data_IF_861144378419
#
_entry.id   IF_861144378419
#
_cell.length_a   1.000
_cell.length_b   1.000
_cell.length_c   1.000
_cell.angle_alpha   90.00
_cell.angle_beta   90.00
_cell.angle_gamma   90.00
#
_symmetry.space_group_name_H-M   'P 1'
#
loop_
_entity.id
_entity.type
_entity.pdbx_description
1 polymer ?
#
# COMPACT_ATOMS: atom_id res chain seq x y z
N UNK A 1 -6.35 -22.21 -10.85
CA UNK A 1 -6.65 -20.85 -9.81
C UNK A 1 -5.51 -20.43 -9.70
N UNK A 2 -4.51 -21.18 -9.13
CA UNK A 2 -3.29 -20.70 -8.27
C UNK A 2 -2.67 -19.35 -9.03
N UNK A 3 -2.19 -19.36 -10.50
CA UNK A 3 -1.74 -18.32 -11.39
C UNK A 3 -2.63 -17.20 -11.49
N UNK A 4 -3.93 -17.19 -11.41
CA UNK A 4 -4.88 -15.87 -11.55
C UNK A 4 -4.70 -15.47 -9.80
N UNK A 5 -4.72 -16.04 -8.81
CA UNK A 5 -4.76 -15.48 -7.72
C UNK A 5 -3.50 -14.51 -7.55
N UNK A 6 -2.48 -15.05 -7.32
CA UNK A 6 -0.95 -14.61 -7.91
C UNK A 6 -0.74 -13.32 -8.82
N UNK A 7 -1.38 -13.35 -10.25
CA UNK A 7 -1.60 -12.29 -10.52
C UNK A 7 -2.30 -10.91 -9.74
N UNK A 8 -3.66 -11.67 -9.34
CA UNK A 8 -3.98 -10.43 -8.62
C UNK A 8 -3.69 -9.85 -7.57
N UNK A 9 -2.51 -11.03 -6.53
CA UNK A 9 -1.91 -9.99 -5.41
C UNK A 9 -1.28 -9.13 -5.77
N UNK A 10 -0.38 -9.46 -7.31
CA UNK A 10 0.64 -8.65 -7.71
C UNK A 10 -0.21 -7.20 -8.05
N UNK A 11 -0.83 -7.52 -8.92
CA UNK A 11 -1.96 -6.21 -9.44
C UNK A 11 -2.28 -5.28 -8.10
N UNK A 12 -3.44 -5.97 -7.14
CA UNK A 12 -3.61 -5.36 -5.83
C UNK A 12 -2.17 -4.25 -5.64
N UNK A 13 -1.02 -4.83 -5.21
CA UNK A 13 0.48 -4.25 -4.47
C UNK A 13 0.53 -3.32 -5.65
N UNK A 14 0.66 -3.35 -6.56
CA UNK A 14 0.96 -2.31 -7.64
C UNK A 14 0.07 -0.87 -7.79
N UNK A 15 -1.24 -0.93 -7.64
CA UNK A 15 -2.33 -0.34 -7.60
C UNK A 15 -2.38 0.59 -6.36
N UNK A 16 -1.70 -0.59 -4.91
CA UNK A 16 -1.99 0.42 -4.10
C UNK A 16 -0.19 1.24 -3.77
N UNK A 17 0.48 0.60 -4.42
CA UNK A 17 1.90 1.82 -4.82
C UNK A 17 1.74 3.05 -5.38
N UNK A 18 0.79 2.99 -6.70
CA UNK A 18 -0.12 4.51 -7.33
C UNK A 18 -0.76 4.75 -6.43
N UNK A 19 -2.21 4.21 -5.98
CA UNK A 19 -2.29 5.08 -4.69
C UNK A 19 -1.76 6.24 -3.62
N UNK A 20 -0.63 4.81 -3.20
CA UNK A 20 0.09 5.88 -2.16
C UNK A 20 1.04 6.85 -2.67
N UNK A 21 1.23 6.88 -4.20
CA UNK A 21 2.49 7.22 -4.42
C UNK A 21 1.23 8.83 -5.22
N UNK A 22 -0.20 8.68 -5.30
CA UNK A 22 -0.79 9.71 -5.82
C UNK A 22 -1.26 10.36 -5.04
N UNK A 23 -1.36 9.98 -3.36
CA UNK A 23 -1.66 10.42 -2.13
C UNK A 23 -0.47 11.26 -1.74
N UNK A 24 1.09 11.42 -1.75
CA UNK A 24 1.86 11.82 -1.42
C UNK A 24 1.75 13.14 -2.45
N UNK A 25 1.92 12.65 -4.16
CA UNK A 25 1.82 13.89 -4.92
C UNK A 25 0.82 15.03 -4.51
N UNK A 26 -0.91 14.82 -4.17
CA UNK A 26 -1.77 15.37 -3.92
C UNK A 26 -1.30 16.33 -2.49
N UNK A 27 -0.43 15.92 -1.51
CA UNK A 27 -0.01 15.89 -0.03
C UNK A 27 0.90 17.35 -0.53
N UNK A 28 1.77 16.75 -1.56
CA UNK A 28 3.27 17.87 -2.09
C UNK A 28 2.77 19.29 -2.62
N UNK A 29 1.31 19.28 -3.91
CA UNK A 29 0.46 20.02 -4.30
C UNK A 29 0.20 20.90 -3.12
N UNK A 30 -0.71 20.56 -2.28
CA UNK A 30 -0.86 20.52 -1.04
C UNK A 30 -0.06 21.80 -0.50
N UNK A 31 0.68 21.63 -0.56
CA UNK A 31 2.09 22.11 0.13
C UNK A 31 2.48 23.51 -0.43
N UNK A 32 3.09 23.73 -1.62
CA UNK A 32 2.83 24.70 -3.09
C UNK A 32 1.68 25.39 -3.13
N UNK A 33 0.37 25.36 -2.97
CA UNK A 33 -0.58 25.75 -3.61
C UNK A 33 -1.26 26.96 -2.10
N UNK A 34 -1.18 27.97 -3.23
CA UNK A 34 -0.91 29.32 -2.40
C UNK A 34 -2.28 29.58 -1.93
N UNK A 35 -3.44 29.05 -2.89
CA UNK A 35 -4.74 29.37 -2.68
C UNK A 35 -5.46 28.08 -1.76
N UNK A 36 -6.55 29.17 -0.49
CA UNK A 36 -6.55 28.04 0.64
C UNK A 36 -8.31 26.90 0.26
N UNK A 37 -8.52 27.89 -1.19
CA UNK A 37 -9.86 26.68 -1.66
C UNK A 37 -9.08 25.44 -2.47
N UNK A 38 -8.05 25.17 -2.85
CA UNK A 38 -7.43 24.60 -3.55
C UNK A 38 -7.02 23.84 -2.95
N UNK A 39 -6.14 24.28 -1.52
CA UNK A 39 -6.17 23.26 -0.62
C UNK A 39 -6.91 22.34 0.26
N UNK A 40 -8.02 22.96 0.76
CA UNK A 40 -9.44 22.61 1.40
C UNK A 40 -9.96 21.42 -0.42
N UNK A 41 -9.89 21.28 -1.25
CA UNK A 41 -10.44 20.27 -2.12
C UNK A 41 -9.33 19.52 -2.48
N UNK A 42 -8.11 19.60 -2.49
CA UNK A 42 -7.52 18.48 -2.46
C UNK A 42 -7.29 17.66 -1.11
N UNK A 43 -7.44 18.17 -0.15
CA UNK A 43 -7.48 17.58 1.40
C UNK A 43 -8.99 16.72 1.42
N UNK A 44 -9.63 17.19 1.32
CA UNK A 44 -11.06 16.52 1.07
C UNK A 44 -10.87 15.12 0.02
N UNK A 45 -9.97 15.38 -1.15
CA UNK A 45 -10.34 14.19 -1.75
C UNK A 45 -9.07 13.29 -1.39
N UNK A 46 -7.93 13.62 -0.81
CA UNK A 46 -7.36 12.70 -0.02
C UNK A 46 -7.95 11.90 1.07
N UNK A 47 -8.68 12.47 1.49
CA UNK A 47 -9.31 12.21 2.96
C UNK A 47 -10.57 11.01 2.38
N UNK A 48 -11.41 11.20 1.48
CA UNK A 48 -12.45 10.64 1.56
C UNK A 48 -11.93 9.47 0.08
N UNK A 49 -11.83 9.87 -1.17
CA UNK A 49 -11.71 8.88 -2.32
C UNK A 49 -10.22 8.66 -1.93
N UNK A 50 -9.11 8.77 -1.77
CA UNK A 50 -7.94 8.43 -1.53
C UNK A 50 -7.73 7.64 -0.76
N UNK A 51 -7.80 7.58 1.02
CA UNK A 51 -7.80 7.05 1.50
C UNK A 51 -8.65 5.21 1.56
N UNK A 52 -9.92 5.69 1.21
CA UNK A 52 -10.64 4.27 1.07
C UNK A 52 -10.22 4.12 -0.33
N UNK A 53 -9.53 4.19 -1.53
CA UNK A 53 -8.70 3.51 -2.65
C UNK A 53 -7.79 2.98 -2.08
N UNK A 54 -6.84 3.48 -1.13
CA UNK A 54 -5.69 3.04 -0.65
C UNK A 54 -5.99 1.60 0.40
N UNK A 55 -7.23 1.79 1.25
CA UNK A 55 -7.77 0.35 2.11
C UNK A 55 -8.20 -0.19 1.24
N UNK A 56 -9.01 -0.12 0.06
CA UNK A 56 -9.70 -1.41 -0.60
C UNK A 56 -8.51 -1.96 -1.27
N UNK A 57 -7.36 -1.44 -2.16
CA UNK A 57 -6.26 -2.20 -2.26
C UNK A 57 -5.48 -2.98 -1.41
N UNK A 58 -4.96 -1.91 -0.80
CA UNK A 58 -4.79 -3.08 1.07
C UNK A 58 -5.14 -4.34 1.64
N UNK A 59 -6.30 -3.87 1.49
CA UNK A 59 -7.41 -5.02 2.04
C UNK A 59 -7.52 -6.13 0.40
N UNK A 60 -7.54 -5.76 -0.42
CA UNK A 60 -7.63 -6.92 -1.72
C UNK A 60 -5.93 -7.51 -1.68
N UNK A 61 -5.03 -7.14 -1.78
CA UNK A 61 -3.72 -7.92 -1.38
C UNK A 61 -3.87 -8.59 -0.34
N UNK A 62 -4.52 -8.22 0.94
CA UNK A 62 -4.39 -8.94 2.35
C UNK A 62 -4.94 -10.28 2.10
N UNK A 63 -6.23 -10.30 1.68
CA UNK A 63 -7.32 -11.06 0.94
C UNK A 63 -6.52 -12.44 0.26
N UNK A 64 -6.28 -11.85 -0.66
CA UNK A 64 -5.60 -12.64 -1.95
C UNK A 64 -4.56 -13.18 -1.61
N UNK A 65 -3.43 -12.71 -0.49
CA UNK A 65 -2.07 -12.96 0.06
C UNK A 65 -2.81 -14.41 1.09
N UNK A 66 -4.09 -13.91 1.71
CA UNK A 66 -4.48 -15.08 2.79
C UNK A 66 -5.12 -16.28 1.64
N UNK A 67 -5.58 -16.42 0.94
CA UNK A 67 -5.93 -16.81 0.11
C UNK A 67 -5.15 -17.87 -0.69
N UNK A 68 -4.47 -17.26 -0.97
CA UNK A 68 -2.66 -18.53 -1.36
C UNK A 68 -2.54 -18.76 -0.70
N UNK A 69 -1.73 -18.01 0.72
CA UNK A 69 -1.35 -19.36 1.59
C UNK A 69 -1.90 -19.81 2.31
N UNK A 70 -3.38 -20.46 1.88
CA UNK A 70 -4.03 -21.62 2.32
C UNK A 70 -3.83 -22.67 1.38
N UNK A 71 -3.32 -21.83 -0.25
CA UNK A 71 -3.03 -23.34 -1.24
C UNK A 71 -1.75 -23.50 -0.86
N UNK A 72 -0.88 -22.85 -1.19
CA UNK A 72 0.34 -22.59 -1.01
C UNK A 72 1.40 -22.45 0.48
N UNK A 73 1.63 -23.51 0.96
CA UNK A 73 2.41 -23.00 2.23
C UNK A 73 4.36 -22.76 1.86
N UNK A 74 4.35 -21.66 1.39
CA UNK A 74 5.40 -21.38 1.01
C UNK A 74 5.83 -19.86 1.79
N UNK A 75 6.77 -20.31 2.69
CA UNK A 75 7.55 -19.22 3.75
C UNK A 75 7.37 -17.66 3.15
N UNK A 76 8.15 -17.52 1.95
CA UNK A 76 8.13 -16.15 1.11
C UNK A 76 6.67 -15.53 1.45
N UNK A 77 5.79 -16.20 1.09
CA UNK A 77 4.08 -15.33 0.45
C UNK A 77 3.71 -15.41 2.14
N UNK A 78 4.34 -16.22 3.63
CA UNK A 78 3.92 -15.63 4.83
C UNK A 78 4.58 -14.08 5.67
N UNK A 79 5.82 -13.93 5.11
CA UNK A 79 6.76 -13.08 5.25
C UNK A 79 5.67 -11.99 4.37
N UNK A 80 5.77 -11.66 3.37
CA UNK A 80 4.81 -11.07 2.18
C UNK A 80 3.61 -10.89 3.08
N UNK A 81 2.77 -11.57 3.37
CA UNK A 81 1.42 -11.17 4.33
C UNK A 81 1.76 -10.34 5.08
N UNK A 82 2.80 -11.57 6.39
CA UNK A 82 3.22 -9.67 7.32
C UNK A 82 3.42 -8.90 7.03
N UNK A 83 4.40 -8.51 6.22
CA UNK A 83 4.86 -7.26 5.91
C UNK A 83 3.74 -6.67 5.44
N UNK A 84 2.45 -6.99 4.72
CA UNK A 84 1.07 -6.06 3.90
C UNK A 84 0.24 -5.77 5.18
N UNK A 85 0.20 -6.63 6.34
CA UNK A 85 -0.24 -6.04 7.24
C UNK A 85 0.59 -5.09 8.29
N UNK A 86 1.63 -5.39 7.86
CA UNK A 86 2.31 -4.34 8.96
C UNK A 86 2.19 -3.35 8.36
N UNK A 87 2.40 -3.09 6.83
CA UNK A 87 2.11 -1.66 6.41
C UNK A 87 0.51 -0.66 6.49
N UNK A 88 -0.39 -1.91 6.35
CA UNK A 88 -1.55 -1.46 6.95
C UNK A 88 -1.95 -1.27 8.13
N UNK A 89 -1.60 -1.25 8.72
CA UNK A 89 -1.63 -0.63 10.62
C UNK A 89 -0.49 0.11 10.33
N UNK A 90 0.59 0.61 9.70
CA UNK A 90 1.32 1.94 10.20
C UNK A 90 0.33 2.65 9.07
N UNK A 91 0.34 2.65 7.67
CA UNK A 91 -1.07 3.28 7.48
C UNK A 91 -2.46 3.75 7.85
N UNK A 92 -2.91 2.88 8.64
CA UNK A 92 -3.69 2.89 9.55
C UNK A 92 -3.81 4.01 10.41
N UNK A 93 -2.59 3.85 11.18
CA UNK A 93 -2.34 4.75 12.81
C UNK A 93 -1.75 5.99 12.11
N UNK A 94 -0.92 5.97 10.91
CA UNK A 94 -0.23 7.27 10.93
C UNK A 94 -1.06 8.00 9.89
N UNK A 95 -1.44 7.59 8.72
CA UNK A 95 -2.38 8.21 7.63
C UNK A 95 -3.67 8.82 7.93
N UNK A 96 -4.14 7.88 8.39
CA UNK A 96 -5.60 8.13 8.98
C UNK A 96 -5.34 9.36 9.74
N UNK A 97 -5.25 9.40 10.58
CA UNK A 97 -4.67 10.58 11.65
C UNK A 97 -4.49 12.00 10.91
N UNK A 98 -2.93 11.52 10.44
CA UNK A 98 -2.39 12.70 9.74
C UNK A 98 -3.03 13.16 8.48
N UNK A 99 -4.48 12.46 7.72
CA UNK A 99 -5.25 13.13 6.65
C UNK A 99 -5.94 13.81 7.56
N UNK A 100 -6.85 13.46 8.76
CA UNK A 100 -7.71 14.29 9.89
C UNK A 100 -7.58 15.23 10.18
N UNK A 101 -6.25 15.25 10.85
CA UNK A 101 -5.85 16.61 11.06
C UNK A 101 -5.41 17.36 9.82
N UNK A 102 -4.74 17.16 8.99
CA UNK A 102 -4.76 18.12 8.01
C UNK A 102 -6.39 18.47 7.06
N UNK A 103 -7.23 17.64 7.32
CA UNK A 103 -8.40 17.87 6.57
C UNK A 103 -9.08 19.68 8.01
N UNK A 104 -9.24 18.50 9.12
CA UNK A 104 -9.43 19.80 10.48
C UNK A 104 -8.74 21.11 10.22
N UNK A 105 -7.62 21.34 9.84
CA UNK A 105 -6.52 22.91 9.81
C UNK A 105 -7.18 23.37 8.52
N UNK A 106 -7.86 22.51 7.20
CA UNK A 106 -8.12 23.23 5.73
C UNK A 106 -9.10 24.18 6.16
N UNK A 107 -10.24 22.72 6.92
CA UNK A 107 -11.59 23.92 7.43
C UNK A 107 -11.23 24.81 8.38
N UNK A 108 -10.54 24.69 9.38
CA UNK A 108 -10.02 25.78 10.23
C UNK A 108 -9.65 27.63 10.22
N UNK A 109 -8.74 27.23 9.02
CA UNK A 109 -8.23 28.91 8.47
C UNK A 109 -7.22 29.30 9.20
N UNK A 110 -6.65 29.18 10.67
CA UNK A 110 -6.22 29.63 11.78
C UNK A 110 -4.76 29.49 11.39
N UNK A 111 -3.87 30.29 10.91
CA UNK A 111 -2.37 30.51 11.42
C UNK A 111 -1.93 30.02 12.66
N UNK A 112 -1.06 28.63 12.52
CA UNK A 112 -1.03 28.20 14.00
C UNK A 112 0.81 27.75 13.64
N UNK A 113 1.75 28.45 14.84
CA UNK A 113 3.03 28.05 14.12
C UNK A 113 3.00 25.97 14.31
N UNK A 114 3.75 25.87 13.35
CA UNK A 114 3.84 23.92 13.21
C UNK A 114 3.06 23.48 12.27
N UNK A 115 2.30 23.83 11.78
CA UNK A 115 1.79 23.01 10.09
C UNK A 115 2.44 22.92 9.34
N UNK A 116 3.70 23.44 8.91
CA UNK A 116 5.00 23.21 7.90
C UNK A 116 5.72 22.12 8.65
N UNK A 117 5.57 21.56 9.80
CA UNK A 117 6.48 21.10 10.46
C UNK A 117 5.65 19.48 10.24
N UNK A 118 4.32 19.26 10.92
CA UNK A 118 3.71 18.46 10.51
C UNK A 118 2.85 18.25 9.51
N UNK A 119 3.06 18.53 8.27
CA UNK A 119 2.80 18.73 6.75
C UNK A 119 4.02 17.58 6.17
N UNK A 120 5.06 18.16 6.49
CA UNK A 120 6.49 17.79 6.69
C UNK A 120 6.76 16.32 6.93
N UNK A 121 6.38 15.72 8.44
CA UNK A 121 6.03 14.88 9.10
C UNK A 121 5.28 13.35 8.10
N UNK A 122 4.02 14.28 8.17
CA UNK A 122 2.79 13.32 7.15
C UNK A 122 3.60 13.13 5.65
N UNK A 123 4.62 13.98 4.78
CA UNK A 123 4.93 13.95 4.01
C UNK A 123 6.35 12.58 4.01
N UNK A 124 7.05 12.62 5.25
CA UNK A 124 8.00 11.51 4.95
C UNK A 124 7.25 10.52 5.33
N UNK A 125 6.31 10.35 6.32
CA UNK A 125 5.54 9.29 6.77
C UNK A 125 4.65 8.33 5.90
N UNK A 126 4.26 9.16 4.66
CA UNK A 126 3.45 8.97 3.66
C UNK A 126 4.85 8.43 2.68
N UNK A 127 5.98 8.94 2.33
CA UNK A 127 7.03 8.42 1.79
C UNK A 127 7.34 6.88 2.39
N UNK A 128 7.75 6.87 4.07
CA UNK A 128 7.95 5.39 4.40
C UNK A 128 7.16 4.51 4.01
N UNK A 129 5.68 4.31 4.24
CA UNK A 129 4.72 4.19 3.12
C UNK A 129 4.86 3.10 1.85
N UNK A 130 5.27 4.58 1.16
CA UNK A 130 5.11 4.23 -0.36
C UNK A 130 6.62 3.44 -0.40
N UNK A 131 7.91 3.39 0.37
CA UNK A 131 9.21 3.10 0.49
C UNK A 131 8.62 1.33 0.44
N UNK A 132 7.90 1.20 1.58
CA UNK A 132 7.50 -0.36 2.05
C UNK A 132 6.35 -0.81 1.16
N UNK A 133 5.65 -0.10 0.80
CA UNK A 133 4.17 -0.58 -0.38
C UNK A 133 5.42 -0.90 -1.44
N UNK A 134 6.53 -0.40 -2.42
CA UNK A 134 7.69 -0.51 -3.30
C UNK A 134 8.16 -2.15 -3.24
N UNK A 135 8.78 -1.97 -2.28
CA UNK A 135 9.82 -2.89 -1.51
C UNK A 135 8.49 -4.47 -1.92
N UNK A 136 6.95 -4.50 -0.82
CA UNK A 136 6.34 -5.39 -1.15
C UNK A 136 5.88 -5.75 -2.55
N UNK A 137 5.78 -4.61 -3.49
CA UNK A 137 5.45 -4.65 -4.60
C UNK A 137 6.48 -5.78 -5.69
N UNK A 138 7.38 -5.23 -5.33
CA UNK A 138 9.15 -6.27 -5.91
C UNK A 138 9.04 -7.26 -5.12
N UNK A 139 8.69 -7.52 -4.12
CA UNK A 139 8.98 -8.95 -3.22
C UNK A 139 8.02 -9.99 -3.62
N UNK A 140 6.78 -9.53 -4.23
CA UNK A 140 5.74 -9.87 -4.85
C UNK A 140 5.84 -10.15 -6.50
N UNK A 141 6.57 -9.69 -7.02
CA UNK A 141 6.78 -10.16 -8.31
C UNK A 141 8.35 -10.96 -8.46
N UNK A 142 8.28 -10.74 -7.69
CA UNK A 142 9.72 -11.80 -7.30
C UNK A 142 9.27 -13.45 -6.88
N UNK A 143 7.92 -13.38 -6.58
CA UNK A 143 7.38 -14.95 -6.03
C UNK A 143 7.49 -15.54 -7.78
N UNK A 144 8.29 -15.83 -8.41
CA UNK A 144 7.66 -16.89 -9.75
C UNK A 144 7.82 -18.33 -9.10
N UNK A 145 6.31 -18.28 -9.81
CA UNK A 145 5.86 -19.56 -9.63
C UNK A 145 6.67 -20.40 -9.78
N UNK A 146 7.41 -21.19 -9.14
CA UNK A 146 8.62 -22.50 -9.21
C UNK A 146 7.70 -23.26 -9.87
N UNK A 147 7.94 -23.84 -11.48
CA UNK A 147 7.14 -24.56 -12.24
C UNK A 147 7.58 -25.91 -11.37
N UNK A 148 6.26 -26.18 -11.14
CA UNK A 148 6.93 -27.53 -9.96
C UNK A 148 7.54 -28.75 -10.63
N UNK A 149 9.16 -28.45 -10.06
CA UNK A 149 10.00 -29.71 -10.42
C UNK A 149 9.10 -31.00 -10.86
N UNK A 150 8.79 -31.42 -12.57
CA UNK A 150 8.87 -32.40 -13.03
C UNK A 150 9.26 -33.76 -12.20
N UNK A 151 7.95 -34.00 -11.35
CA UNK A 151 8.60 -35.12 -10.66
C UNK A 151 9.62 -36.10 -11.50
N UNK A 152 10.73 -36.72 -11.31
CA UNK A 152 11.55 -37.03 -11.59
C UNK A 152 10.86 -38.66 -11.25
N UNK A 153 10.35 -39.09 -11.91
CA UNK A 153 9.72 -40.54 -12.24
C UNK A 153 11.03 -41.07 -12.43
N UNK A 154 11.55 -41.81 -11.07
CA UNK A 154 12.31 -42.79 -11.02
C UNK A 154 11.83 -43.94 -11.24
N UNK A 155 12.03 -44.03 -12.48
CA UNK A 155 11.56 -45.13 -13.12
C UNK A 155 12.94 -45.95 -13.06
N UNK A 156 13.23 -46.80 -12.17
CA UNK A 156 14.20 -48.06 -11.69
C UNK A 156 13.55 -48.74 -12.22
N UNK A 157 14.47 -49.01 -13.32
CA UNK A 157 14.80 -50.77 -14.06
C UNK A 157 13.61 -51.42 -12.95
N UNK A 158 12.72 -52.10 -13.63
CA UNK A 158 12.19 -53.21 -13.49
C UNK A 158 13.22 -54.04 -14.16
N UNK A 159 14.11 -54.88 -14.05
CA UNK A 159 14.63 -55.88 -14.37
C UNK A 159 13.92 -57.29 -14.49
#
# INVERSE_FOLDING_TARGET
>A
DRWHALRLLQAFCLLAVVACAGLLGIALVAMVAVEPSTTRTMRTAVLHPGLTVLALMLGGAALTAARLGRLLEDRNLQRLRERLYFVATVAALVLAPSALLGWRWAFAQRPVAGIGVALAMEAIAQLIVLLLLVRNARDALRLRVQPGRPARRSMSSIL
#
